data_IF_656557529679
#
_entry.id   IF_656557529679
#
_cell.length_a   1.000
_cell.length_b   1.000
_cell.length_c   1.000
_cell.angle_alpha   90.00
_cell.angle_beta   90.00
_cell.angle_gamma   90.00
#
_symmetry.space_group_name_H-M   'P 1'
#
loop_
_entity.id
_entity.type
_entity.pdbx_description
1 polymer ?
#
# COMPACT_ATOMS: atom_id res chain seq x y z
N UNK A 1 3.87 17.72 -37.52
CA UNK A 1 4.95 17.15 -37.20
C UNK A 1 5.48 17.48 -36.00
N UNK A 2 4.95 18.88 -35.32
CA UNK A 2 5.68 18.89 -34.22
C UNK A 2 4.29 18.19 -32.77
N UNK A 3 2.88 18.85 -33.67
CA UNK A 3 1.59 18.60 -32.78
C UNK A 3 1.69 16.83 -31.92
N UNK A 4 2.30 16.14 -33.14
CA UNK A 4 2.34 14.51 -32.80
C UNK A 4 3.70 14.27 -32.03
N UNK A 5 4.62 15.19 -32.12
CA UNK A 5 5.90 14.45 -30.82
C UNK A 5 5.61 14.94 -29.57
N UNK A 6 4.57 16.12 -29.39
CA UNK A 6 3.96 16.34 -28.39
C UNK A 6 3.03 15.40 -27.61
N UNK A 7 2.04 15.16 -28.52
CA UNK A 7 1.38 14.07 -28.00
C UNK A 7 1.85 12.74 -27.60
N UNK A 8 2.76 12.08 -28.23
CA UNK A 8 3.65 11.14 -27.92
C UNK A 8 4.44 10.98 -26.91
N UNK A 9 5.22 11.84 -26.29
CA UNK A 9 5.80 12.95 -25.27
C UNK A 9 4.90 12.92 -24.12
N UNK A 10 3.70 13.14 -24.44
CA UNK A 10 2.79 13.02 -23.03
C UNK A 10 2.43 12.29 -22.66
N UNK A 11 1.67 11.16 -23.70
CA UNK A 11 1.76 9.57 -23.31
C UNK A 11 2.82 9.10 -23.00
N UNK A 12 3.95 8.81 -23.08
CA UNK A 12 5.19 8.68 -22.56
C UNK A 12 5.39 9.06 -21.06
N UNK A 13 5.07 10.25 -21.03
CA UNK A 13 5.21 10.76 -19.52
C UNK A 13 3.85 9.83 -18.83
N UNK A 14 2.84 10.39 -18.70
CA UNK A 14 1.69 9.50 -18.32
C UNK A 14 2.01 7.69 -18.52
N UNK A 15 2.39 7.17 -18.90
CA UNK A 15 3.17 6.07 -18.86
C UNK A 15 3.91 5.38 -17.90
N UNK A 16 5.20 6.48 -18.37
CA UNK A 16 6.07 6.43 -17.28
C UNK A 16 5.91 6.67 -15.66
N UNK A 17 4.98 7.72 -15.56
CA UNK A 17 4.69 7.91 -14.33
C UNK A 17 3.52 6.89 -13.71
N UNK A 18 2.90 5.97 -14.24
CA UNK A 18 2.29 4.65 -13.81
C UNK A 18 3.42 3.76 -13.46
N UNK A 19 4.36 3.78 -14.02
CA UNK A 19 5.60 3.00 -13.49
C UNK A 19 6.39 3.28 -12.82
N UNK A 20 6.81 5.11 -12.54
CA UNK A 20 7.40 5.70 -11.69
C UNK A 20 7.21 5.54 -10.60
N UNK A 21 5.66 5.86 -9.86
CA UNK A 21 5.44 5.20 -8.95
C UNK A 21 5.08 3.73 -7.86
N UNK A 22 5.60 2.70 -8.93
CA UNK A 22 5.39 1.80 -8.97
C UNK A 22 7.08 0.97 -8.99
N UNK A 23 7.53 2.07 -9.52
CA UNK A 23 9.08 1.68 -9.28
C UNK A 23 10.01 1.88 -8.57
N UNK A 24 9.44 3.35 -7.64
CA UNK A 24 10.38 3.42 -6.22
C UNK A 24 10.78 2.16 -5.49
N UNK A 25 9.19 1.22 -5.33
CA UNK A 25 9.52 0.26 -4.77
C UNK A 25 10.69 -0.52 -5.55
N UNK A 26 10.86 -0.40 -6.89
CA UNK A 26 11.60 -1.67 -7.37
C UNK A 26 13.31 -1.19 -7.67
N UNK A 27 13.77 0.05 -7.51
CA UNK A 27 14.99 0.88 -6.88
C UNK A 27 15.42 0.67 -5.83
N UNK A 28 16.27 0.13 -5.20
CA UNK A 28 17.69 -0.59 -5.54
C UNK A 28 18.07 -1.62 -4.31
N UNK A 29 18.77 -2.15 -3.78
CA UNK A 29 19.23 -3.31 -5.04
C UNK A 29 18.96 -4.83 -5.50
N UNK A 30 19.50 -5.43 -6.32
CA UNK A 30 19.38 -6.58 -7.69
C UNK A 30 18.80 -7.36 -6.37
N UNK A 31 17.64 -8.06 -7.11
CA UNK A 31 16.86 -9.40 -7.00
C UNK A 31 17.78 -10.38 -7.25
N UNK A 32 18.35 -11.15 -7.22
CA UNK A 32 19.09 -11.93 -8.60
C UNK A 32 17.69 -13.03 -9.27
N UNK A 33 18.09 -12.83 -10.68
CA UNK A 33 17.62 -13.79 -11.28
C UNK A 33 17.77 -15.36 -11.11
N UNK A 34 16.58 -15.56 -11.53
CA UNK A 34 16.50 -17.48 -11.27
C UNK A 34 17.31 -18.50 -12.02
N UNK A 35 17.86 -17.98 -12.63
CA UNK A 35 19.22 -18.95 -12.99
C UNK A 35 20.65 -18.38 -12.63
N UNK A 36 20.49 -17.84 -11.77
CA UNK A 36 21.76 -17.03 -10.38
C UNK A 36 21.91 -17.77 -9.40
N UNK A 37 20.68 -18.26 -8.45
CA UNK A 37 20.62 -19.28 -7.55
C UNK A 37 21.34 -20.57 -7.69
N UNK A 38 22.42 -20.85 -7.82
CA UNK A 38 23.30 -22.50 -7.49
C UNK A 38 22.74 -21.59 -6.04
N UNK A 39 21.85 -23.11 -5.63
CA UNK A 39 22.02 -23.01 -3.68
C UNK A 39 23.23 -23.66 -3.59
N UNK A 40 24.24 -22.54 -2.56
CA UNK A 40 25.17 -23.30 -1.87
C UNK A 40 24.34 -24.22 -0.93
N UNK A 41 24.54 -25.12 -0.41
CA UNK A 41 24.04 -25.55 1.02
C UNK A 41 23.80 -25.04 2.04
N UNK A 42 23.24 -24.21 2.14
CA UNK A 42 23.27 -23.84 3.87
C UNK A 42 23.07 -24.70 4.91
N UNK A 43 24.95 -24.87 4.77
CA UNK A 43 25.00 -25.68 5.80
C UNK A 43 24.35 -25.79 7.55
N UNK A 44 23.45 -26.61 8.26
CA UNK A 44 22.30 -26.26 9.06
C UNK A 44 23.39 -25.95 10.20
N UNK A 45 22.91 -24.60 10.64
CA UNK A 45 23.39 -24.34 11.78
C UNK A 45 23.33 -24.98 12.73
N UNK A 46 24.64 -25.02 13.51
CA UNK A 46 25.38 -26.24 14.33
C UNK A 46 24.31 -26.66 15.52
N UNK A 47 24.64 -27.98 15.22
CA UNK A 47 23.80 -28.58 16.63
C UNK A 47 23.89 -27.80 17.61
N UNK A 48 22.92 -27.22 18.26
CA UNK A 48 22.55 -27.40 19.13
C UNK A 48 20.96 -26.93 19.37
N UNK A 49 20.27 -28.61 20.27
CA UNK A 49 19.18 -28.21 20.35
C UNK A 49 18.77 -27.88 21.78
N UNK A 50 18.56 -26.43 21.22
CA UNK A 50 17.99 -25.94 22.01
C UNK A 50 15.92 -25.98 21.58
N UNK A 51 15.46 -26.94 21.85
CA UNK A 51 14.15 -27.30 21.92
C UNK A 51 13.45 -26.41 21.62
N UNK A 52 13.17 -25.40 20.92
CA UNK A 52 12.49 -23.85 20.40
C UNK A 52 10.83 -25.14 20.36
N UNK A 53 9.90 -25.15 21.46
CA UNK A 53 9.23 -25.69 21.83
C UNK A 53 8.21 -25.84 20.76
N UNK A 54 8.33 -26.89 19.98
CA UNK A 54 7.51 -28.08 18.84
C UNK A 54 6.31 -27.41 19.85
N UNK A 55 5.59 -26.58 19.55
CA UNK A 55 3.84 -26.70 19.75
C UNK A 55 3.05 -28.10 19.35
N UNK A 56 2.81 -28.44 20.38
CA UNK A 56 1.91 -29.53 19.47
C UNK A 56 1.08 -29.49 19.28
N UNK A 57 0.54 -29.14 17.81
CA UNK A 57 -0.23 -28.76 17.26
C UNK A 57 -1.24 -29.95 16.45
N UNK A 58 -2.48 -29.92 16.62
CA UNK A 58 -3.27 -30.66 16.51
C UNK A 58 -3.29 -30.64 15.23
N UNK A 59 -2.94 -31.47 13.98
CA UNK A 59 -2.72 -30.89 12.53
C UNK A 59 -4.27 -31.56 12.30
N UNK A 60 -4.81 -32.05 12.87
CA UNK A 60 -6.39 -32.60 12.56
C UNK A 60 -7.66 -31.47 12.84
N UNK A 61 -7.49 -30.65 13.81
CA UNK A 61 -8.22 -29.24 13.81
C UNK A 61 -7.85 -28.03 13.40
N UNK A 62 -7.59 -28.43 12.21
CA UNK A 62 -6.93 -26.69 11.68
C UNK A 62 -8.44 -25.99 11.79
N UNK A 63 -9.48 -25.94 11.52
CA UNK A 63 -10.42 -24.87 11.92
C UNK A 63 -10.60 -24.31 13.75
N UNK A 64 -10.00 -24.60 14.61
CA UNK A 64 -9.64 -24.45 15.63
C UNK A 64 -9.00 -24.00 15.80
N UNK A 65 -7.75 -24.08 15.13
CA UNK A 65 -6.75 -23.26 15.25
C UNK A 65 -6.34 -22.23 14.63
N UNK A 66 -6.79 -22.09 13.23
CA UNK A 66 -7.36 -20.70 12.64
C UNK A 66 -8.25 -20.16 13.09
N UNK A 67 -9.49 -20.63 13.85
CA UNK A 67 -10.11 -19.77 14.52
C UNK A 67 -9.29 -19.06 16.04
N UNK A 68 -8.16 -19.66 16.73
CA UNK A 68 -7.96 -18.86 17.67
C UNK A 68 -6.73 -17.66 16.93
N UNK A 69 -5.96 -18.19 16.19
CA UNK A 69 -5.05 -17.37 15.44
C UNK A 69 -5.82 -16.21 14.81
N UNK A 70 -7.22 -16.01 14.50
CA UNK A 70 -8.17 -14.81 14.42
C UNK A 70 -8.44 -14.43 15.71
N UNK A 71 -9.23 -15.02 16.59
CA UNK A 71 -9.53 -14.59 17.95
C UNK A 71 -8.06 -13.81 18.88
N UNK A 72 -7.24 -13.99 18.61
CA UNK A 72 -5.90 -13.80 19.18
C UNK A 72 -5.22 -12.74 18.62
N UNK A 73 -5.46 -12.61 17.02
CA UNK A 73 -5.02 -11.20 16.06
C UNK A 73 -6.09 -10.04 16.43
N UNK A 74 -6.94 -10.11 16.81
CA UNK A 74 -8.66 -9.50 16.75
C UNK A 74 -8.03 -9.03 18.58
N UNK A 75 -8.17 -9.83 19.11
CA UNK A 75 -8.16 -8.78 20.64
C UNK A 75 -6.24 -8.17 20.81
N UNK A 76 -5.32 -8.67 20.17
CA UNK A 76 -4.46 -7.84 19.61
C UNK A 76 -4.87 -6.43 19.59
N UNK A 77 -5.03 -6.16 18.22
CA UNK A 77 -5.74 -4.80 17.75
C UNK A 77 -6.45 -4.18 18.36
N UNK A 78 -7.22 -4.94 18.70
CA UNK A 78 -9.19 -4.46 19.57
C UNK A 78 -9.85 -3.29 18.74
N UNK A 79 -10.32 -3.43 17.31
CA UNK A 79 -10.47 -2.45 16.32
C UNK A 79 -11.22 -3.84 15.92
N UNK A 80 -12.71 -3.12 14.98
CA UNK A 80 -13.35 -3.81 13.72
C UNK A 80 -13.54 -3.36 12.64
N UNK A 81 -12.40 -1.67 12.83
CA UNK A 81 -12.51 -1.27 11.38
C UNK A 81 -11.49 -2.08 10.37
N UNK A 82 -11.98 -1.75 9.44
CA UNK A 82 -11.18 -1.89 8.03
C UNK A 82 -10.75 -0.42 7.57
N UNK A 83 -10.72 0.15 8.23
CA UNK A 83 -10.37 1.89 7.42
C UNK A 83 -8.88 1.67 7.96
N UNK A 84 -7.96 2.33 8.00
CA UNK A 84 -6.41 2.94 8.13
C UNK A 84 -6.84 3.16 9.80
N UNK A 85 -5.92 1.91 10.51
CA UNK A 85 -5.77 2.75 12.01
C UNK A 85 -5.39 3.82 12.04
N UNK A 86 -5.50 4.86 13.40
CA UNK A 86 -5.24 5.65 13.26
C UNK A 86 -3.51 5.71 14.24
N UNK A 87 -2.91 6.70 14.11
CA UNK A 87 -1.27 6.15 14.27
C UNK A 87 -0.81 5.91 15.66
N UNK A 88 -1.69 5.86 16.74
CA UNK A 88 -1.96 5.63 17.88
C UNK A 88 -2.03 3.85 18.09
N UNK A 89 -2.99 3.42 17.07
CA UNK A 89 -3.72 2.31 16.84
C UNK A 89 -2.47 1.27 16.04
N UNK A 90 -1.18 2.21 15.04
CA UNK A 90 -0.61 1.17 14.11
C UNK A 90 0.28 -0.01 14.68
N UNK A 91 0.56 0.34 15.71
CA UNK A 91 1.34 -0.98 16.20
C UNK A 91 0.93 -2.09 16.82
N UNK A 92 -0.59 -1.69 17.55
CA UNK A 92 -1.22 -2.83 17.57
C UNK A 92 -1.84 -3.80 16.43
N UNK A 93 -1.98 -2.62 15.27
CA UNK A 93 -2.26 -3.40 14.01
C UNK A 93 -1.29 -3.87 13.15
N UNK A 94 -0.18 -3.57 12.93
CA UNK A 94 0.97 -4.49 12.70
C UNK A 94 1.30 -5.76 14.04
N UNK A 95 1.39 -5.53 15.04
CA UNK A 95 1.62 -6.73 15.49
C UNK A 95 0.22 -7.76 15.43
N UNK A 96 -0.89 -7.78 15.20
CA UNK A 96 -1.67 -8.39 15.12
C UNK A 96 -1.71 -9.07 13.32
N UNK A 97 -1.03 -8.32 12.41
CA UNK A 97 -0.39 -8.93 11.13
C UNK A 97 0.81 -9.87 11.71
N UNK A 98 1.57 -9.33 11.70
CA UNK A 98 2.93 -10.81 12.73
C UNK A 98 2.31 -11.67 13.40
N UNK A 99 1.32 -11.94 13.99
CA UNK A 99 0.73 -13.17 14.75
C UNK A 99 -0.12 -13.52 13.75
N UNK A 100 -0.91 -13.20 12.38
CA UNK A 100 -1.25 -14.20 11.63
C UNK A 100 -0.43 -14.83 10.92
N UNK A 101 0.67 -13.96 10.63
CA UNK A 101 1.84 -14.70 9.70
C UNK A 101 2.43 -15.70 10.62
N UNK A 102 2.59 -15.59 11.37
CA UNK A 102 3.39 -16.43 12.55
C UNK A 102 2.41 -18.03 12.75
N UNK A 103 1.22 -17.37 12.48
CA UNK A 103 0.45 -18.72 12.75
C UNK A 103 0.07 -19.37 11.55
N UNK A 104 0.11 -18.66 10.49
CA UNK A 104 0.15 -19.61 9.42
C UNK A 104 1.72 -20.24 8.87
N UNK A 105 2.97 -19.28 9.61
CA UNK A 105 4.37 -20.40 9.31
C UNK A 105 4.29 -21.51 10.28
N UNK A 106 4.12 -21.12 11.36
CA UNK A 106 3.54 -22.59 12.54
C UNK A 106 3.12 -23.66 12.10
N UNK A 107 1.65 -23.26 11.55
CA UNK A 107 1.12 -24.37 11.15
C UNK A 107 1.81 -25.13 9.85
N UNK A 108 2.04 -24.48 8.65
CA UNK A 108 3.07 -24.79 7.47
C UNK A 108 4.24 -25.42 7.97
N UNK A 109 4.99 -25.49 8.64
CA UNK A 109 5.76 -25.98 9.46
C UNK A 109 5.35 -27.05 9.98
N UNK A 110 4.49 -27.25 10.97
CA UNK A 110 4.25 -28.18 11.92
C UNK A 110 3.19 -29.31 11.23
N UNK A 111 2.23 -29.01 10.36
CA UNK A 111 1.29 -29.88 9.94
C UNK A 111 1.74 -30.14 8.22
N UNK A 112 3.05 -29.88 7.59
CA UNK A 112 3.18 -30.33 6.41
C UNK A 112 3.10 -31.34 5.99
N UNK A 113 3.25 -32.20 6.53
CA UNK A 113 3.14 -33.55 6.20
C UNK A 113 1.50 -34.46 6.40
N UNK A 114 0.76 -33.76 7.10
CA UNK A 114 -0.57 -34.13 7.37
C UNK A 114 -1.70 -33.67 6.29
N UNK A 115 -1.59 -32.26 5.79
CA UNK A 115 -2.11 -31.68 5.34
C UNK A 115 -1.67 -31.25 3.82
N UNK A 116 -2.78 -31.02 2.72
CA UNK A 116 -2.56 -30.37 1.61
C UNK A 116 -2.51 -28.84 2.33
N UNK A 117 -1.46 -27.88 2.04
CA UNK A 117 -1.64 -26.26 2.65
C UNK A 117 -2.92 -25.69 2.61
N UNK A 118 -3.39 -25.85 3.89
CA UNK A 118 -4.76 -25.02 4.34
C UNK A 118 -4.59 -23.82 4.28
N UNK A 119 -3.26 -22.77 4.35
CA UNK A 119 -3.25 -21.43 4.60
C UNK A 119 -2.62 -21.52 3.13
N UNK A 120 -3.25 -20.37 2.16
CA UNK A 120 -2.78 -19.93 1.33
C UNK A 120 -1.47 -18.97 0.80
N UNK A 121 -0.16 -19.83 0.28
CA UNK A 121 1.29 -19.38 0.46
C UNK A 121 0.64 -18.32 0.12
N UNK A 122 0.27 -17.68 -1.06
CA UNK A 122 -0.15 -15.91 -1.41
C UNK A 122 -0.49 -15.01 -0.40
N UNK A 123 -1.44 -15.80 0.23
CA UNK A 123 -1.76 -14.83 1.37
C UNK A 123 -0.24 -14.56 2.77
N UNK A 124 -0.20 -15.70 2.80
CA UNK A 124 1.19 -15.43 3.55
C UNK A 124 2.28 -14.32 3.10
N UNK A 125 2.55 -14.42 1.82
CA UNK A 125 3.45 -13.53 1.16
C UNK A 125 2.73 -12.19 1.03
N UNK A 126 1.36 -11.61 0.98
CA UNK A 126 0.67 -10.70 1.37
C UNK A 126 0.75 -9.82 2.23
N UNK A 127 0.56 -10.64 3.15
CA UNK A 127 0.51 -10.36 4.45
C UNK A 127 2.02 -9.93 4.74
N UNK A 128 3.25 -10.59 4.81
CA UNK A 128 4.72 -10.24 4.54
C UNK A 128 5.17 -9.08 4.33
N UNK A 129 4.41 -8.93 3.11
CA UNK A 129 4.69 -7.39 2.01
C UNK A 129 4.30 -6.82 2.97
N UNK A 130 3.07 -6.74 3.63
CA UNK A 130 2.08 -5.64 4.17
C UNK A 130 3.36 -5.11 5.55
N UNK A 131 4.33 -6.10 6.55
CA UNK A 131 4.48 -6.13 7.46
C UNK A 131 5.84 -5.61 7.09
N UNK A 132 6.75 -5.81 6.29
CA UNK A 132 7.99 -5.13 5.93
C UNK A 132 7.51 -3.35 5.11
N UNK A 133 6.54 -3.53 4.27
CA UNK A 133 6.42 -2.46 3.97
C UNK A 133 5.63 -1.05 4.67
N UNK A 134 5.04 -1.61 5.45
CA UNK A 134 4.62 -0.96 6.83
C UNK A 134 4.78 -0.86 7.80
N UNK A 135 4.96 -2.02 8.47
CA UNK A 135 5.67 -2.00 10.12
C UNK A 135 6.59 -2.02 10.14
N UNK A 136 7.70 -2.62 9.72
CA UNK A 136 8.91 -2.49 9.60
C UNK A 136 9.70 -1.62 9.17
N UNK A 137 9.03 -0.57 7.88
CA UNK A 137 9.70 0.61 7.44
C UNK A 137 9.55 1.59 8.46
N UNK A 138 10.37 2.16 9.46
CA UNK A 138 10.66 3.69 9.65
C UNK A 138 10.20 4.65 9.58
N UNK A 139 10.57 5.09 8.04
CA UNK A 139 10.47 5.93 7.30
C UNK A 139 8.92 6.13 6.85
N UNK A 140 8.40 5.43 6.49
CA UNK A 140 6.47 4.91 6.01
C UNK A 140 6.18 4.65 7.73
N UNK A 141 6.51 4.64 8.62
CA UNK A 141 6.02 5.03 9.93
C UNK A 141 5.75 6.49 10.42
N UNK A 142 6.83 6.97 10.46
CA UNK A 142 7.16 8.33 10.41
C UNK A 142 6.17 9.12 10.04
N UNK A 143 6.09 9.24 8.41
CA UNK A 143 5.05 9.57 8.03
C UNK A 143 3.51 9.55 7.80
N UNK A 144 3.56 8.23 8.41
CA UNK A 144 2.49 7.77 9.02
C UNK A 144 1.91 8.73 10.27
N UNK A 145 2.66 9.11 11.06
CA UNK A 145 2.38 9.55 12.15
C UNK A 145 1.23 11.05 11.94
N UNK A 146 1.76 11.58 10.81
CA UNK A 146 1.17 12.95 10.44
C UNK A 146 -0.29 12.59 10.20
N UNK A 147 -0.45 11.38 9.58
CA UNK A 147 -2.01 11.53 8.45
C UNK A 147 -3.44 11.29 10.15
N UNK A 148 -3.31 11.45 11.04
CA UNK A 148 -4.30 11.45 12.18
C UNK A 148 -5.53 12.15 11.78
N UNK A 149 -5.45 13.29 11.43
CA UNK A 149 -6.76 13.92 10.98
C UNK A 149 -7.36 13.78 9.61
N UNK A 150 -6.82 13.42 8.37
CA UNK A 150 -7.36 12.66 7.18
C UNK A 150 -7.59 11.31 7.29
N UNK A 151 -6.88 10.83 8.48
CA UNK A 151 -8.13 9.16 8.37
C UNK A 151 -9.63 9.63 9.02
N UNK A 152 -9.05 10.32 9.92
CA UNK A 152 -10.64 10.66 10.92
C UNK A 152 -11.57 11.00 9.74
N UNK A 153 -11.28 12.17 8.95
CA UNK A 153 -12.26 12.91 8.03
C UNK A 153 -12.53 12.12 6.93
N UNK A 154 -11.43 10.90 6.03
CA UNK A 154 -11.74 9.95 5.20
C UNK A 154 -12.23 8.43 5.88
N UNK A 155 -11.93 8.30 6.60
CA UNK A 155 -12.21 6.65 7.60
C UNK A 155 -13.52 6.08 7.14
N UNK A 156 -14.55 6.85 7.26
CA UNK A 156 -16.09 6.01 6.61
C UNK A 156 -16.10 5.68 4.95
N UNK A 157 -15.19 6.73 4.27
CA UNK A 157 -15.63 6.23 3.19
C UNK A 157 -14.59 5.33 2.64
N UNK A 158 -13.31 5.34 3.19
CA UNK A 158 -12.03 3.92 3.42
C UNK A 158 -12.63 3.50 3.20
N UNK A 159 -13.52 3.28 4.42
CA UNK A 159 -13.98 1.59 5.18
C UNK A 159 -15.36 0.98 4.24
N UNK A 160 -16.04 1.70 3.65
CA UNK A 160 -17.14 1.83 1.94
C UNK A 160 -16.30 1.12 1.41
N UNK A 161 -15.17 1.60 1.15
CA UNK A 161 -14.07 0.56 0.04
C UNK A 161 -13.51 -0.60 0.36
N UNK A 162 -12.89 -0.31 1.58
CA UNK A 162 -12.56 -1.89 1.84
C UNK A 162 -13.41 -2.78 2.06
N UNK A 163 -14.85 -2.56 2.25
CA UNK A 163 -16.09 -3.86 2.08
C UNK A 163 -16.25 -3.93 1.31
N UNK A 164 -16.16 -3.26 -0.07
CA UNK A 164 -16.15 -3.78 -1.30
C UNK A 164 -15.30 -4.45 -2.05
N UNK A 165 -14.06 -4.00 -1.69
CA UNK A 165 -12.54 -4.58 -2.00
C UNK A 165 -12.78 -6.22 -1.30
N UNK A 166 -13.44 -6.29 0.07
CA UNK A 166 -12.88 -7.53 0.79
C UNK A 166 -14.14 -8.82 -0.46
N UNK A 167 -15.52 -8.31 -0.19
CA UNK A 167 -16.52 -8.82 -1.14
C UNK A 167 -16.59 -9.36 -1.71
N UNK A 168 -15.42 -8.83 -2.97
CA UNK A 168 -14.76 -9.37 -4.29
C UNK A 168 -13.78 -10.18 -4.12
N UNK A 169 -12.80 -9.97 -3.56
CA UNK A 169 -12.10 -10.62 -2.94
C UNK A 169 -12.40 -11.66 -2.52
N UNK A 170 -12.95 -12.01 -1.16
CA UNK A 170 -13.74 -13.25 -0.42
C UNK A 170 -14.35 -13.82 -1.54
N UNK A 171 -15.46 -13.54 -2.16
CA UNK A 171 -16.23 -14.14 -3.50
C UNK A 171 -15.43 -14.76 -4.37
N UNK A 172 -14.04 -14.57 -4.88
CA UNK A 172 -13.40 -14.51 -6.42
C UNK A 172 -12.39 -15.99 -5.22
N UNK A 173 -11.95 -15.58 -4.06
CA UNK A 173 -10.82 -16.76 -3.68
C UNK A 173 -11.55 -17.57 -3.06
N UNK A 174 -12.70 -17.67 -2.60
CA UNK A 174 -13.86 -18.93 -2.55
C UNK A 174 -14.55 -19.69 -3.43
N UNK A 175 -13.91 -19.39 -4.74
CA UNK A 175 -14.39 -20.10 -6.07
C UNK A 175 -13.41 -21.08 -6.36
N UNK A 176 -12.31 -20.85 -6.32
CA UNK A 176 -11.18 -21.67 -6.11
C UNK A 176 -9.75 -20.92 -5.82
N UNK A 177 -9.10 -22.78 -5.12
CA UNK A 177 -7.63 -22.41 -4.46
C UNK A 177 -6.56 -22.56 -5.50
N UNK A 178 -6.72 -21.95 -6.79
CA UNK A 178 -6.08 -22.04 -7.57
C UNK A 178 -5.73 -19.81 -8.22
N UNK A 179 -5.62 -19.14 -7.11
CA UNK A 179 -5.86 -17.49 -7.27
C UNK A 179 -4.86 -17.26 -8.42
N UNK A 180 -3.95 -17.68 -9.06
CA UNK A 180 -3.09 -17.42 -10.10
C UNK A 180 -3.79 -18.01 -11.36
N UNK A 181 -5.10 -18.48 -11.70
CA UNK A 181 -5.63 -18.79 -12.78
C UNK A 181 -5.96 -17.74 -13.60
N UNK A 182 -5.84 -17.40 -14.72
CA UNK A 182 -6.38 -15.99 -15.40
C UNK A 182 -7.47 -15.35 -15.16
N UNK A 183 -8.32 -16.03 -15.09
CA UNK A 183 -9.60 -15.57 -14.42
C UNK A 183 -9.99 -14.74 -13.32
N UNK A 184 -9.28 -15.90 -12.48
CA UNK A 184 -9.17 -15.33 -10.84
C UNK A 184 -8.36 -14.17 -10.43
N UNK A 185 -7.18 -14.15 -11.30
CA UNK A 185 -6.10 -13.12 -10.79
C UNK A 185 -6.12 -11.86 -11.97
N UNK A 186 -7.51 -11.71 -12.92
CA UNK A 186 -7.81 -10.77 -13.67
C UNK A 186 -8.79 -10.11 -12.80
N UNK A 187 -10.05 -11.07 -12.04
CA UNK A 187 -10.52 -10.60 -11.16
C UNK A 187 -10.06 -9.97 -9.56
N UNK A 188 -9.22 -10.37 -9.56
CA UNK A 188 -8.82 -9.55 -8.03
C UNK A 188 -7.73 -8.34 -8.36
N UNK A 189 -6.96 -8.93 -9.35
CA UNK A 189 -6.11 -7.40 -9.90
C UNK A 189 -6.98 -6.32 -10.55
N UNK A 190 -8.44 -6.45 -11.18
CA UNK A 190 -9.48 -5.73 -11.16
C UNK A 190 -9.91 -4.61 -9.85
N UNK A 191 -10.42 -5.77 -8.79
CA UNK A 191 -10.85 -5.23 -7.63
C UNK A 191 -9.63 -4.43 -6.57
N UNK A 192 -8.56 -4.94 -7.06
CA UNK A 192 -6.79 -4.08 -6.27
C UNK A 192 -7.15 -2.53 -6.94
N UNK A 193 -7.52 -2.43 -8.05
CA UNK A 193 -7.12 -1.28 -8.57
C UNK A 193 -8.75 -0.44 -8.60
N UNK A 194 -9.27 -1.07 -8.63
CA UNK A 194 -11.00 -0.27 -7.92
C UNK A 194 -10.86 0.14 -6.38
N UNK A 195 -10.09 -0.89 -5.89
CA UNK A 195 -10.16 -0.07 -4.51
C UNK A 195 -9.17 0.69 -4.14
N UNK A 196 -7.60 0.74 -4.58
CA UNK A 196 -7.01 2.27 -5.09
C UNK A 196 -7.55 3.04 -5.67
N UNK A 197 -8.47 3.61 -6.30
CA UNK A 197 -9.32 4.57 -6.74
C UNK A 197 -10.15 4.81 -5.98
N UNK A 198 -10.69 4.05 -5.46
CA UNK A 198 -11.98 4.50 -4.48
C UNK A 198 -11.31 4.95 -3.06
N UNK A 199 -10.46 4.78 -2.48
CA UNK A 199 -9.41 5.28 -1.65
C UNK A 199 -8.88 6.63 -1.75
N UNK A 200 -8.50 6.55 -3.01
CA UNK A 200 -8.11 7.84 -3.70
C UNK A 200 -8.72 8.70 -3.82
N UNK A 201 -10.48 8.50 -4.15
CA UNK A 201 -11.33 9.55 -4.72
C UNK A 201 -11.90 9.92 -2.60
N UNK A 202 -11.83 8.97 -1.95
CA UNK A 202 -12.49 9.35 -0.46
C UNK A 202 -10.94 10.16 0.38
N UNK A 203 -10.09 10.34 -0.48
CA UNK A 203 -9.08 11.42 0.13
C UNK A 203 -9.38 12.97 -0.40
N UNK A 204 -9.86 12.90 -1.48
CA UNK A 204 -9.97 14.10 -1.90
C UNK A 204 -11.28 14.88 -2.49
N UNK A 205 -12.51 14.01 -2.73
CA UNK A 205 -13.49 14.09 -3.20
C UNK A 205 -14.83 14.77 -1.77
N UNK A 206 -14.33 13.75 -0.98
CA UNK A 206 -15.37 13.83 0.44
C UNK A 206 -15.81 15.49 1.08
N UNK A 207 -16.65 16.18 1.01
CA UNK A 207 -17.29 17.39 1.77
C UNK A 207 -16.37 17.63 3.07
N UNK A 208 -15.10 18.45 2.97
CA UNK A 208 -14.41 19.05 4.03
C UNK A 208 -12.63 17.95 4.50
N UNK A 209 -12.67 17.00 3.72
CA UNK A 209 -11.57 16.13 3.42
C UNK A 209 -10.35 17.08 2.22
N UNK A 210 -10.02 18.00 3.38
CA UNK A 210 -9.04 18.32 2.93
C UNK A 210 -7.66 18.03 3.22
N UNK A 211 -7.76 17.06 2.95
CA UNK A 211 -5.76 16.19 3.05
C UNK A 211 -5.36 16.89 2.69
N UNK A 212 -3.68 17.29 3.31
CA UNK A 212 -2.64 17.78 2.79
C UNK A 212 -2.27 16.98 1.50
N UNK A 213 -1.74 17.48 0.60
CA UNK A 213 -0.91 16.36 -0.61
C UNK A 213 -0.01 15.19 -0.14
N UNK A 214 0.56 15.53 0.84
CA UNK A 214 1.92 14.49 1.88
C UNK A 214 1.03 13.89 2.76
N UNK A 215 0.02 13.92 3.11
CA UNK A 215 -0.72 13.25 3.88
C UNK A 215 -1.83 12.34 3.28
N UNK A 216 -2.00 12.68 2.08
CA UNK A 216 -3.32 12.32 0.56
C UNK A 216 -2.22 10.88 0.43
N UNK A 217 -0.91 11.55 0.19
CA UNK A 217 0.48 9.96 -0.68
C UNK A 217 0.08 9.17 0.11
N UNK A 218 1.08 9.65 1.67
CA UNK A 218 0.75 8.42 2.48
C UNK A 218 0.01 7.59 2.85
N UNK A 219 -1.18 7.95 2.99
CA UNK A 219 -2.84 7.54 2.53
C UNK A 219 -2.42 6.48 1.53
N UNK A 220 -2.15 7.21 0.34
CA UNK A 220 -2.52 6.25 -0.98
C UNK A 220 -1.53 4.78 -1.04
N UNK A 221 0.03 5.47 -0.70
CA UNK A 221 0.61 4.26 -0.36
C UNK A 221 -0.11 2.94 0.69
N UNK A 222 -0.34 3.50 1.48
CA UNK A 222 -0.75 2.45 2.44
C UNK A 222 -2.19 1.66 1.89
N UNK A 223 -2.96 2.64 1.12
CA UNK A 223 -3.96 1.55 0.02
C UNK A 223 -2.99 0.72 -0.94
N UNK A 224 -1.86 0.92 -1.33
CA UNK A 224 -1.15 0.03 -1.81
C UNK A 224 -1.14 -1.19 -1.54
N UNK A 225 -0.26 -0.81 -0.16
CA UNK A 225 0.48 -2.66 0.23
C UNK A 225 -0.49 -3.10 0.61
N UNK A 226 -1.63 -2.54 1.59
CA UNK A 226 -2.48 -3.31 2.15
C UNK A 226 -3.23 -3.86 1.10
N UNK A 227 -4.04 -3.67 0.06
CA UNK A 227 -4.43 -4.37 -1.27
C UNK A 227 -3.47 -5.28 -1.93
N UNK A 228 -2.28 -5.29 -1.38
CA UNK A 228 -1.35 -6.57 -1.68
C UNK A 228 -1.08 -7.62 -0.99
N UNK A 229 -1.87 -6.83 0.37
CA UNK A 229 -1.56 -8.33 1.32
C UNK A 229 -2.83 -8.89 1.27
N UNK A 230 -4.16 -8.56 1.08
CA UNK A 230 -4.89 -9.23 0.60
C UNK A 230 -5.12 -10.13 -0.66
N UNK A 231 -4.20 -9.14 -1.92
CA UNK A 231 -3.87 -10.28 -3.46
C UNK A 231 -2.75 -9.62 -3.62
N UNK A 232 -2.00 -10.67 -2.99
CA UNK A 232 0.01 -10.90 -3.46
C UNK A 232 -0.06 -11.30 -4.94
N UNK A 233 -0.37 -10.51 -5.83
CA UNK A 233 -0.25 -10.94 -7.63
C UNK A 233 0.15 -9.65 -8.41
N UNK A 234 1.12 -10.36 -9.30
CA UNK A 234 1.69 -8.98 -10.66
C UNK A 234 0.11 -8.68 -11.24
N UNK A 235 -0.54 -7.37 -10.72
CA UNK A 235 -1.41 -6.93 -11.24
C UNK A 235 -0.57 -5.85 -12.15
N UNK A 236 0.17 -5.47 -12.07
CA UNK A 236 1.06 -4.36 -12.82
C UNK A 236 1.21 -5.21 -14.10
N UNK A 237 1.43 -6.37 -14.67
CA UNK A 237 2.05 -6.34 -15.99
C UNK A 237 0.69 -7.26 -16.97
N UNK A 238 0.63 -7.02 -17.97
CA UNK A 238 -0.58 -7.94 -19.02
C UNK A 238 -1.91 -7.78 -18.25
N UNK A 239 -1.79 -6.77 -17.41
CA UNK A 239 -3.62 -6.52 -17.29
C UNK A 239 -4.43 -5.80 -18.58
N UNK A 240 -5.17 -6.36 -18.67
CA UNK A 240 -6.50 -5.87 -19.54
C UNK A 240 -7.64 -5.00 -18.90
N UNK A 241 -7.01 -3.48 -18.07
CA UNK A 241 -8.06 -3.00 -16.90
C UNK A 241 -9.07 -2.55 -17.66
N UNK A 242 -9.32 -2.02 -18.80
CA UNK A 242 -10.28 -1.50 -19.99
C UNK A 242 -11.74 -2.64 -19.47
N UNK A 243 -11.28 -3.91 -19.44
CA UNK A 243 -12.25 -4.77 -19.31
C UNK A 243 -12.66 -5.40 -17.83
N UNK A 244 -12.55 -4.67 -16.90
CA UNK A 244 -12.41 -4.97 -15.73
C UNK A 244 -14.59 -4.63 -15.53
N UNK A 245 -14.85 -5.42 -14.40
CA UNK A 245 -16.60 -5.14 -14.14
C UNK A 245 -16.73 -3.46 -13.61
N UNK A 246 -17.56 -3.39 -15.09
CA UNK A 246 -17.58 -1.45 -14.21
C UNK A 246 -16.83 -0.56 -15.33
N UNK A 247 -16.09 -1.10 -16.27
CA UNK A 247 -15.00 -0.19 -17.01
C UNK A 247 -13.63 -0.59 -16.10
N UNK A 248 -12.83 0.34 -16.49
CA UNK A 248 -11.24 0.96 -16.19
C UNK A 248 -11.19 1.54 -15.05
N UNK A 249 -11.11 0.91 -14.08
CA UNK A 249 -10.79 0.83 -12.63
C UNK A 249 -9.71 2.21 -12.23
N UNK A 250 -8.68 2.21 -13.19
CA UNK A 250 -8.06 3.81 -12.56
C UNK A 250 -8.73 4.99 -12.99
N UNK A 251 -7.67 5.59 -11.74
CA UNK A 251 -8.01 7.11 -11.76
C UNK A 251 -7.72 7.70 -12.97
N UNK A 252 -8.52 8.70 -13.56
CA UNK A 252 -8.33 9.61 -14.67
C UNK A 252 -7.13 10.32 -14.44
N UNK A 253 -6.80 10.77 -15.85
CA UNK A 253 -5.73 11.65 -15.54
C UNK A 253 -5.90 13.16 -14.87
N UNK A 254 -7.01 13.67 -15.35
CA UNK A 254 -7.43 15.11 -14.23
C UNK A 254 -7.32 14.27 -12.68
N UNK A 255 -7.68 13.22 -12.27
CA UNK A 255 -7.60 13.25 -10.91
C UNK A 255 -6.50 12.61 -10.70
N UNK A 256 -5.33 11.81 -11.22
CA UNK A 256 -4.12 11.53 -11.00
C UNK A 256 -3.10 13.31 -10.67
N UNK A 257 -3.60 14.48 -11.57
CA UNK A 257 -2.72 15.59 -11.66
C UNK A 257 -2.93 16.17 -10.06
N UNK A 258 -4.28 15.73 -9.20
CA UNK A 258 -4.02 16.49 -8.34
C UNK A 258 -2.99 15.27 -6.82
N UNK A 259 -2.42 14.57 -7.23
CA UNK A 259 -1.35 13.54 -6.56
C UNK A 259 0.32 14.28 -7.14
N UNK A 260 -0.07 14.42 -8.03
CA UNK A 260 1.55 15.34 -9.08
C UNK A 260 1.24 16.86 -9.08
N UNK A 261 0.53 17.54 -8.53
CA UNK A 261 0.24 18.95 -8.74
C UNK A 261 -0.19 19.74 -7.70
N UNK A 262 0.17 19.69 -6.55
CA UNK A 262 -0.54 20.10 -5.18
C UNK A 262 -1.14 20.91 -5.79
N UNK A 263 -2.22 21.61 -4.88
CA UNK A 263 -3.60 22.31 -5.07
C UNK A 263 -3.16 23.81 -5.66
N UNK A 264 -3.70 23.83 -6.86
CA UNK A 264 -3.50 24.88 -7.32
C UNK A 264 -3.27 26.14 -6.43
N UNK A 265 -4.80 26.34 -5.25
CA UNK A 265 -4.22 27.21 -4.34
C UNK A 265 -3.11 27.46 -3.27
N UNK A 266 -2.39 26.14 -3.16
CA UNK A 266 -1.32 26.30 -2.23
C UNK A 266 0.16 26.84 -3.36
N UNK A 267 -0.31 26.81 -4.69
CA UNK A 267 0.97 27.79 -5.47
C UNK A 267 0.58 28.83 -5.57
N UNK A 268 -0.49 29.30 -5.46
CA UNK A 268 -0.82 30.99 -5.27
C UNK A 268 -0.73 31.06 -4.30
N UNK A 269 -0.01 30.81 -3.30
CA UNK A 269 0.22 30.77 -1.31
C UNK A 269 1.38 31.31 -2.11
N UNK A 270 2.38 30.11 -2.15
CA UNK A 270 4.10 30.00 -2.23
C UNK A 270 4.31 31.28 -3.20
N UNK A 271 3.59 31.68 -4.09
CA UNK A 271 3.85 32.96 -5.77
C UNK A 271 3.87 34.20 -4.69
N UNK A 272 2.42 34.44 -3.85
CA UNK A 272 2.40 35.55 -2.60
C UNK A 272 3.97 35.62 -1.89
N UNK A 273 3.93 34.77 -0.90
CA UNK A 273 5.44 34.55 -0.36
C UNK A 273 6.88 35.16 -0.82
N UNK A 274 6.92 34.68 -2.21
CA UNK A 274 7.95 35.26 -2.98
C UNK A 274 7.99 36.66 -3.33
N UNK A 275 6.83 37.67 -3.95
CA UNK A 275 6.51 38.80 -4.25
C UNK A 275 6.64 39.60 -3.13
N UNK A 276 6.34 38.99 -2.13
CA UNK A 276 6.35 39.58 -0.28
C UNK A 276 7.72 40.00 -0.09
N UNK A 277 8.59 39.17 -0.16
CA UNK A 277 10.64 39.23 -0.29
C UNK A 277 10.44 39.68 -1.19
N UNK A 278 10.65 39.70 -1.99
CA UNK A 278 11.07 40.79 -3.62
C UNK A 278 11.10 42.21 -2.92
N UNK A 279 9.60 41.93 -2.48
CA UNK A 279 9.39 43.34 -2.39
C UNK A 279 9.90 44.37 -1.19
N UNK A 280 10.30 43.23 -0.01
CA UNK A 280 11.09 43.69 1.10
C UNK A 280 12.45 43.60 0.79
N UNK A 281 13.05 43.29 -0.15
CA UNK A 281 14.84 43.18 -0.98
C UNK A 281 14.74 44.78 -1.63
N UNK A 282 13.74 44.84 -2.31
CA UNK A 282 13.68 46.31 -3.14
C UNK A 282 13.64 47.67 -1.58
N UNK A 283 12.79 47.42 -1.06
CA UNK A 283 12.55 48.04 -0.29
C UNK A 283 13.68 48.72 1.09
N UNK A 284 14.53 47.47 1.36
CA UNK A 284 15.55 47.78 1.98
C UNK A 284 16.55 48.14 0.88
N UNK A 285 17.39 47.92 0.29
CA UNK A 285 17.81 48.39 -0.63
C UNK A 285 17.90 50.00 -1.13
N UNK A 286 16.16 50.61 -1.33
CA UNK A 286 16.02 51.73 -1.89
C UNK A 286 16.35 53.07 -0.29
N UNK A 287 15.80 52.14 0.91
CA UNK A 287 16.18 52.59 2.35
C UNK A 287 17.15 53.08 2.44
N UNK A 288 18.81 52.27 2.16
CA UNK A 288 19.86 52.07 2.57
C UNK A 288 21.03 53.08 1.23
N UNK A 289 20.39 53.43 0.42
CA UNK A 289 20.82 53.93 -0.66
C UNK A 289 20.12 55.31 -0.16
N UNK A 290 19.25 55.63 0.34
CA UNK A 290 18.62 57.23 1.01
C UNK A 290 19.28 58.20 1.85
N UNK A 291 20.04 57.07 2.83
CA UNK A 291 20.75 57.00 3.63
C UNK A 291 22.44 57.57 3.22
N UNK A 292 22.67 57.54 1.96
CA UNK A 292 23.94 58.04 1.01
C UNK A 292 24.16 58.94 0.93
N UNK A 293 22.90 59.99 0.60
CA UNK A 293 22.60 61.04 0.12
C UNK A 293 21.75 62.61 1.34
N UNK A 294 21.83 62.08 2.28
CA UNK A 294 21.61 63.17 3.62
C UNK A 294 22.70 63.41 4.46
#
# INVERSE_FOLDING_TARGET
>A
MIVLVYFILSFQDLRAVYLYHYDEASQRPRLPTFEDIEFEPISPLGKDKAKITAKNLNCHEFYKYALNCEVEAALIYNSSRKAPPTPEKIGDWCRSIKHHINCAIDWNSDCNDVTEQHFNDESIKGLMHVDSSVCDDEWFITQYDQVSDCISRSGDAWEGCYRTFTDVVDREKNKTNEWTHYQTHFKLCCARAKFRRCTFEALFESPGSKCSREHAVTLQKYSVFVSSGNVHQDCDHNMMYSECPGGDPRPSENTLKRLMNGDPDEMMISKGSELHHQWRILFLFYTLNLSRYG
#
